data_IF_970135736274
#
_entry.id   IF_970135736274
#
_cell.length_a   1.000
_cell.length_b   1.000
_cell.length_c   1.000
_cell.angle_alpha   90.00
_cell.angle_beta   90.00
_cell.angle_gamma   90.00
#
_symmetry.space_group_name_H-M   'P 1'
#
loop_
_entity.id
_entity.type
_entity.pdbx_description
1 polymer ?
#
# COMPACT_ATOMS: atom_id res chain seq x y z
N UNK A 1 -25.72 11.25 -0.85
CA UNK A 1 -23.86 11.73 -0.37
C UNK A 1 -22.92 11.89 -2.33
N UNK A 2 -22.52 12.46 -2.42
CA UNK A 2 -20.96 12.52 -3.44
C UNK A 2 -19.91 11.77 -2.41
N UNK A 3 -20.09 10.36 -3.62
CA UNK A 3 -18.80 9.66 -3.40
C UNK A 3 -17.56 10.57 -2.54
N UNK A 4 -16.84 10.60 -1.92
CA UNK A 4 -15.88 11.23 -1.34
C UNK A 4 -14.91 10.07 -1.70
N UNK A 5 -15.07 10.67 -3.18
CA UNK A 5 -13.10 9.91 -3.90
C UNK A 5 -11.71 10.77 -3.66
N UNK A 6 -11.22 9.82 -2.57
CA UNK A 6 -10.01 10.76 -2.58
C UNK A 6 -9.25 11.63 -3.67
N UNK A 7 -8.75 12.71 -3.43
CA UNK A 7 -7.90 13.46 -4.80
C UNK A 7 -6.85 12.63 -4.97
N UNK A 8 -6.87 12.41 -6.54
CA UNK A 8 -5.48 11.53 -7.14
C UNK A 8 -4.04 11.89 -6.81
N UNK A 9 -3.86 13.18 -5.67
CA UNK A 9 -2.96 13.13 -5.20
C UNK A 9 -2.55 12.68 -3.60
N UNK A 10 -3.89 12.41 -3.29
CA UNK A 10 -3.49 12.05 -1.76
C UNK A 10 -3.69 10.12 -1.74
N UNK A 11 -4.10 9.52 -3.51
CA UNK A 11 -3.84 8.98 -3.48
C UNK A 11 -2.61 7.99 -3.95
N UNK A 12 -1.85 9.07 -4.22
CA UNK A 12 -0.02 8.97 -4.96
C UNK A 12 0.56 9.47 -3.51
N UNK A 13 0.07 10.16 -2.99
CA UNK A 13 1.03 10.37 -1.72
C UNK A 13 0.69 8.67 -0.80
N UNK A 14 -0.40 8.21 -0.51
CA UNK A 14 -0.46 6.93 0.05
C UNK A 14 -0.16 6.19 -0.46
N UNK A 15 0.13 5.56 -1.78
CA UNK A 15 1.12 4.78 -2.42
C UNK A 15 2.38 4.84 -2.64
N UNK A 16 2.87 6.07 -2.22
CA UNK A 16 4.19 6.02 -1.38
C UNK A 16 4.76 5.84 -0.66
N UNK A 17 3.69 5.91 0.70
CA UNK A 17 4.08 5.63 2.41
C UNK A 17 3.98 4.81 2.22
N UNK A 18 2.89 3.88 1.41
CA UNK A 18 3.03 2.43 1.53
C UNK A 18 3.92 1.18 0.86
N UNK A 19 4.65 1.88 -0.50
CA UNK A 19 5.74 1.64 -0.91
C UNK A 19 6.70 1.83 0.00
N UNK A 20 7.17 2.53 0.67
CA UNK A 20 8.27 2.94 1.47
C UNK A 20 8.02 1.65 2.86
N UNK A 21 6.84 1.73 3.21
CA UNK A 21 6.69 0.98 4.25
C UNK A 21 6.84 -0.62 4.03
N UNK A 22 6.70 -1.00 2.62
CA UNK A 22 6.83 -2.52 2.56
C UNK A 22 8.68 -2.61 2.46
N UNK A 23 9.00 -1.18 1.68
CA UNK A 23 10.78 -1.48 1.73
C UNK A 23 11.06 -1.88 3.08
N UNK A 24 10.64 -1.00 4.29
CA UNK A 24 11.25 -1.09 5.71
C UNK A 24 11.09 -2.32 5.93
N UNK A 25 9.69 -3.16 6.03
CA UNK A 25 9.39 -4.03 6.45
C UNK A 25 10.36 -5.36 5.56
N UNK A 26 10.59 -5.25 4.17
CA UNK A 26 11.56 -6.12 3.84
C UNK A 26 12.93 -6.12 4.47
N UNK A 27 13.37 -5.13 4.29
CA UNK A 27 15.18 -4.73 5.18
C UNK A 27 14.75 -5.59 6.59
N UNK A 28 13.36 -5.11 7.21
CA UNK A 28 13.59 -5.77 8.48
C UNK A 28 13.37 -7.67 8.41
N UNK A 29 12.66 -7.64 7.60
CA UNK A 29 12.74 -9.42 7.47
C UNK A 29 13.89 -9.72 7.15
N UNK A 30 15.17 -9.62 6.54
CA UNK A 30 16.21 -9.67 6.05
C UNK A 30 17.43 -9.66 7.26
N UNK A 31 17.04 -9.31 8.83
CA UNK A 31 17.41 -9.36 10.02
C UNK A 31 17.28 -10.46 10.66
N UNK A 32 18.43 -10.94 11.65
CA UNK A 32 18.62 -12.23 12.59
C UNK A 32 17.01 -11.57 13.71
N UNK A 33 15.77 -12.00 12.86
CA UNK A 33 14.91 -11.91 14.10
C UNK A 33 14.07 -13.41 14.01
N UNK A 34 13.72 -13.98 15.32
CA UNK A 34 13.25 -14.87 15.47
C UNK A 34 12.23 -15.71 15.13
N UNK A 35 11.59 -16.75 14.89
CA UNK A 35 10.54 -16.92 13.52
C UNK A 35 9.70 -16.72 14.25
N UNK A 36 8.60 -16.01 15.34
CA UNK A 36 7.53 -15.39 15.41
C UNK A 36 7.82 -13.83 15.48
N UNK A 37 8.75 -13.23 14.87
CA UNK A 37 9.19 -12.02 14.09
C UNK A 37 8.65 -12.04 12.66
N UNK A 38 9.44 -13.07 12.14
CA UNK A 38 9.10 -13.23 10.94
C UNK A 38 7.85 -13.64 10.53
N UNK A 39 6.88 -14.49 11.18
CA UNK A 39 5.28 -14.61 10.86
C UNK A 39 4.95 -13.06 11.36
N UNK A 40 5.17 -12.42 12.12
CA UNK A 40 3.96 -10.96 12.21
C UNK A 40 4.80 -10.33 10.98
N UNK A 41 5.92 -9.84 10.93
CA UNK A 41 6.15 -9.04 9.33
C UNK A 41 5.99 -9.28 8.40
N UNK A 42 5.88 -10.85 8.02
CA UNK A 42 5.41 -11.33 6.83
C UNK A 42 3.55 -10.99 6.82
N UNK A 43 2.60 -10.90 7.84
CA UNK A 43 1.63 -10.61 8.00
C UNK A 43 1.04 -9.43 8.09
N UNK A 44 2.26 -8.02 7.92
CA UNK A 44 1.96 -6.84 7.95
C UNK A 44 2.63 -6.44 6.38
N UNK A 45 3.37 -7.17 6.23
CA UNK A 45 3.85 -6.90 4.43
C UNK A 45 2.64 -7.19 3.74
N UNK A 46 1.60 -8.50 4.25
CA UNK A 46 0.41 -8.73 3.24
C UNK A 46 -0.76 -8.12 3.33
N UNK A 47 -0.70 -7.42 4.41
CA UNK A 47 -1.58 -6.32 4.16
C UNK A 47 -1.20 -5.10 3.70
N UNK A 48 -0.09 -4.61 3.71
CA UNK A 48 0.30 -3.68 2.91
C UNK A 48 0.66 -3.71 0.99
N UNK A 49 0.32 -4.70 1.10
CA UNK A 49 0.60 -5.23 -0.42
C UNK A 49 -0.92 -5.08 -0.87
N UNK A 50 -2.29 -5.37 0.05
CA UNK A 50 -3.36 -5.71 -0.62
C UNK A 50 -3.85 -4.40 -0.70
N UNK A 51 -3.24 -3.20 0.57
CA UNK A 51 -3.75 -1.93 0.80
C UNK A 51 -3.21 -0.77 -0.26
N UNK A 52 -2.06 -1.66 -1.09
CA UNK A 52 -1.49 -1.06 -1.97
C UNK A 52 -2.06 -1.23 -3.48
N UNK A 53 -2.46 -2.57 -3.48
CA UNK A 53 -3.54 -2.78 -5.01
C UNK A 53 -4.53 -2.25 -4.77
N UNK A 54 -5.01 -1.88 -3.43
CA UNK A 54 -6.73 -0.91 -3.57
C UNK A 54 -6.28 0.11 -4.06
N UNK A 55 -5.36 0.33 -3.56
CA UNK A 55 -5.02 2.10 -4.30
C UNK A 55 -4.79 1.89 -5.47
N UNK A 56 -3.83 1.19 -5.94
CA UNK A 56 -4.11 1.14 -7.33
C UNK A 56 -4.86 0.99 -8.30
N UNK A 57 -5.78 0.54 -7.91
CA UNK A 57 -7.59 0.21 -8.35
C UNK A 57 -7.97 1.40 -8.23
N UNK A 58 -7.93 2.30 -7.11
CA UNK A 58 -8.67 3.74 -6.93
C UNK A 58 -8.02 4.52 -7.82
N UNK A 59 -6.86 4.19 -8.23
CA UNK A 59 -6.24 5.61 -8.99
C UNK A 59 -6.19 5.20 -10.45
N UNK A 60 -6.44 4.37 -11.22
CA UNK A 60 -6.40 3.53 -12.26
C UNK A 60 -7.94 4.34 -12.54
N UNK A 61 -9.09 3.85 -11.69
CA UNK A 61 -10.41 4.08 -11.72
C UNK A 61 -10.33 5.72 -12.38
N UNK A 62 -10.13 6.95 -11.58
CA UNK A 62 -9.69 8.26 -11.05
C UNK A 62 -9.48 8.45 -12.89
N UNK A 63 -8.23 7.90 -13.29
CA UNK A 63 -7.35 7.72 -14.63
C UNK A 63 -8.17 7.63 -15.34
N UNK A 64 -9.13 6.65 -15.60
CA UNK A 64 -9.59 6.69 -16.79
C UNK A 64 -11.15 7.37 -16.61
N UNK A 65 -11.47 7.46 -15.71
CA UNK A 65 -13.18 8.22 -15.39
C UNK A 65 -12.80 9.66 -16.09
N UNK A 66 -11.28 10.53 -15.66
CA UNK A 66 -10.96 11.64 -16.25
C UNK A 66 -10.47 11.63 -17.66
N UNK A 67 -10.61 10.61 -18.33
CA UNK A 67 -10.77 10.43 -19.65
C UNK A 67 -11.67 10.87 -20.70
N UNK A 68 -12.95 11.37 -19.93
CA UNK A 68 -13.64 11.25 -21.09
C UNK A 68 -14.20 13.18 -21.22
#
# INVERSE_FOLDING_TARGET
MPELHRPIEEIEARISIVRQNLLELTEEATGDTGAAFEEHIAEEIAKQEEELKSLEEERDAIRKGGRT
#
